data_IF_761558297619
#
_entry.id   IF_761558297619
#
_cell.length_a   1.000
_cell.length_b   1.000
_cell.length_c   1.000
_cell.angle_alpha   90.00
_cell.angle_beta   90.00
_cell.angle_gamma   90.00
#
_symmetry.space_group_name_H-M   'P 1'
#
loop_
_entity.id
_entity.type
_entity.pdbx_description
1 polymer ?
#
# COMPACT_ATOMS: atom_id res chain seq x y z
N UNK A 1 -12.33 21.70 3.81
CA UNK A 1 -12.38 20.59 3.50
C UNK A 1 -13.46 19.68 3.16
N UNK A 2 -13.72 19.82 1.90
CA UNK A 2 -14.71 18.74 1.79
C UNK A 2 -14.33 17.40 1.61
N UNK A 3 -14.94 16.78 2.64
CA UNK A 3 -14.05 15.57 2.49
C UNK A 3 -15.40 14.36 1.69
N UNK A 4 -14.26 13.95 0.62
CA UNK A 4 -15.00 12.88 -0.05
C UNK A 4 -14.37 11.30 -0.30
N UNK A 5 -14.36 10.24 -0.36
CA UNK A 5 -14.29 8.78 -0.48
C UNK A 5 -13.76 8.60 -1.92
N UNK A 6 -12.71 8.54 -1.83
CA UNK A 6 -11.70 8.63 -3.21
C UNK A 6 -11.40 6.91 -3.70
N UNK A 7 -11.67 6.00 -2.68
CA UNK A 7 -10.65 4.62 -2.95
C UNK A 7 -11.84 3.71 -1.65
N UNK A 8 -12.09 2.43 -2.25
CA UNK A 8 -12.34 1.70 -1.40
C UNK A 8 -11.97 0.20 -1.53
N UNK A 9 -11.19 -0.21 -1.33
CA UNK A 9 -10.34 -1.75 -1.62
C UNK A 9 -10.44 -3.06 -0.29
N UNK A 10 -10.48 -3.87 -0.81
CA UNK A 10 -9.90 -4.79 0.29
C UNK A 10 -8.64 -4.83 0.71
N UNK A 11 -7.79 -4.64 1.96
CA UNK A 11 -6.28 -4.79 1.86
C UNK A 11 -6.68 -5.88 3.10
N UNK A 12 -6.03 -6.89 2.44
CA UNK A 12 -5.44 -8.27 3.76
C UNK A 12 -7.18 -7.94 4.37
N UNK A 13 -7.77 -8.47 3.45
CA UNK A 13 -9.50 -9.47 3.88
C UNK A 13 -10.27 -7.81 4.90
N UNK A 14 -9.37 -6.81 4.59
CA UNK A 14 -10.60 -5.77 5.57
C UNK A 14 -11.16 -4.70 4.40
N UNK A 15 -12.43 -3.65 4.37
CA UNK A 15 -12.94 -3.45 3.54
C UNK A 15 -11.67 -1.94 4.18
N UNK A 16 -11.51 -1.34 2.78
CA UNK A 16 -10.35 0.01 3.58
C UNK A 16 -11.13 1.58 2.95
N UNK A 17 -11.55 2.62 3.78
CA UNK A 17 -11.38 2.96 2.62
C UNK A 17 -10.91 4.52 2.84
N UNK A 18 -10.62 4.89 1.53
CA UNK A 18 -9.95 5.93 1.52
C UNK A 18 -10.39 7.69 1.66
N UNK A 19 -10.19 8.21 1.83
CA UNK A 19 -10.90 10.14 1.90
C UNK A 19 -10.08 11.25 1.41
N UNK A 20 -10.22 11.99 1.12
CA UNK A 20 -9.79 13.32 0.62
C UNK A 20 -9.47 13.62 -1.14
N UNK A 21 -8.18 13.23 -1.21
CA UNK A 21 -8.00 13.29 -2.67
C UNK A 21 -6.92 12.52 -3.08
N UNK A 22 -6.11 12.34 -4.35
CA UNK A 22 -5.46 11.06 -4.65
C UNK A 22 -3.91 12.12 -4.36
N UNK A 23 -4.00 13.30 -4.04
CA UNK A 23 -2.49 13.92 -3.35
C UNK A 23 -2.37 13.57 -2.30
N UNK A 24 -3.20 14.15 -1.36
CA UNK A 24 -3.74 13.90 -0.10
C UNK A 24 -4.37 13.06 0.55
N UNK A 25 -4.04 11.83 0.53
CA UNK A 25 -5.15 10.84 1.11
C UNK A 25 -5.50 10.93 2.69
N UNK A 26 -6.23 10.41 2.75
CA UNK A 26 -6.76 10.19 4.37
C UNK A 26 -7.39 8.96 4.86
N UNK A 27 -7.05 8.72 6.07
CA UNK A 27 -7.61 7.50 6.57
C UNK A 27 -8.33 7.70 7.97
N UNK A 28 -9.56 7.43 8.37
CA UNK A 28 -10.03 7.45 9.09
C UNK A 28 -9.46 6.34 10.37
N UNK A 29 -8.60 7.16 11.27
CA UNK A 29 -8.26 6.91 12.56
C UNK A 29 -8.69 4.92 13.24
N UNK A 30 -10.63 5.73 13.75
CA UNK A 30 -11.52 4.26 13.66
C UNK A 30 -11.28 3.00 12.91
N UNK A 31 -11.17 3.33 11.65
CA UNK A 31 -10.97 2.00 10.91
C UNK A 31 -9.46 1.80 10.35
N UNK A 32 -8.57 2.14 10.44
CA UNK A 32 -7.02 1.82 10.48
C UNK A 32 -7.13 1.28 12.01
N UNK A 33 -7.59 1.86 12.97
CA UNK A 33 -7.61 0.62 14.55
C UNK A 33 -8.06 -0.39 13.99
N UNK A 34 -9.04 -0.66 13.70
CA UNK A 34 -9.83 -1.67 13.20
C UNK A 34 -9.16 -2.53 12.97
N UNK A 35 -8.43 -2.10 11.57
CA UNK A 35 -8.08 -3.13 10.51
C UNK A 35 -6.79 -3.58 11.44
N UNK A 36 -6.07 -2.68 12.08
CA UNK A 36 -4.75 -3.89 12.50
C UNK A 36 -5.11 -4.39 14.35
N UNK A 37 -6.41 -4.06 14.37
CA UNK A 37 -6.75 -4.61 15.60
C UNK A 37 -6.33 -4.14 17.05
N UNK A 38 -5.99 -2.50 17.25
CA UNK A 38 -5.52 -1.55 18.04
C UNK A 38 -6.60 -1.74 18.78
N UNK A 39 -6.16 -1.76 20.14
CA UNK A 39 -7.42 -2.33 21.11
C UNK A 39 -7.97 -0.52 21.52
N UNK A 40 -6.55 0.33 21.64
CA UNK A 40 -7.26 1.62 21.61
C UNK A 40 -6.93 3.07 20.74
N UNK A 41 -8.23 3.49 19.85
CA UNK A 41 -7.45 4.12 18.77
C UNK A 41 -6.79 5.86 19.69
N UNK A 42 -7.06 6.20 20.99
CA UNK A 42 -6.48 7.23 21.19
C UNK A 42 -5.34 6.99 21.53
N UNK A 43 -4.50 5.79 21.58
CA UNK A 43 -3.63 5.51 21.99
C UNK A 43 -2.75 5.26 20.38
N UNK A 44 -3.43 4.94 20.07
CA UNK A 44 -2.51 4.86 18.52
C UNK A 44 -2.18 6.27 18.03
N UNK A 45 -3.39 7.38 18.22
CA UNK A 45 -3.13 8.55 18.10
C UNK A 45 -2.38 9.43 18.57
N UNK A 46 -1.95 8.91 19.81
CA UNK A 46 -0.79 9.10 20.53
C UNK A 46 0.25 9.22 20.17
N UNK A 47 0.62 8.05 19.45
CA UNK A 47 2.28 7.51 18.72
C UNK A 47 2.80 8.28 17.24
N UNK A 48 1.88 9.30 16.91
CA UNK A 48 1.58 10.13 15.22
C UNK A 48 1.81 10.98 15.78
N UNK A 49 2.80 11.84 14.98
CA UNK A 49 3.48 13.44 15.25
C UNK A 49 1.88 14.09 14.63
N UNK A 50 1.99 15.15 15.32
CA UNK A 50 0.47 16.24 15.03
C UNK A 50 0.73 16.58 13.72
N UNK A 51 1.64 16.69 12.66
CA UNK A 51 1.34 16.90 11.53
C UNK A 51 0.87 15.52 10.40
N UNK A 52 1.24 14.25 11.23
CA UNK A 52 0.62 12.96 10.29
C UNK A 52 -1.06 12.72 10.90
N UNK A 53 -1.50 13.66 11.13
CA UNK A 53 -2.32 13.35 11.91
C UNK A 53 -3.62 14.95 11.99
N UNK A 54 -4.87 14.22 11.61
CA UNK A 54 -5.80 16.03 11.63
C UNK A 54 -7.31 15.48 11.62
N UNK A 55 -7.77 16.23 12.72
CA UNK A 55 -9.37 16.17 13.21
C UNK A 55 -10.21 16.75 12.03
N UNK A 56 -10.87 16.68 11.46
CA UNK A 56 -11.53 16.56 10.55
C UNK A 56 -13.49 16.82 10.63
N UNK A 57 -14.40 17.67 9.90
CA UNK A 57 -15.77 17.40 9.87
C UNK A 57 -16.09 16.19 9.05
N UNK A 58 -15.94 15.07 9.18
CA UNK A 58 -16.90 13.77 8.05
C UNK A 58 -18.33 13.79 7.99
N UNK A 59 -18.36 14.32 6.75
CA UNK A 59 -20.22 14.42 6.38
C UNK A 59 -20.92 12.75 6.45
N UNK A 60 -20.04 11.77 6.16
CA UNK A 60 -20.58 10.27 6.20
C UNK A 60 -20.43 9.84 7.85
N UNK A 61 -20.17 10.53 8.73
CA UNK A 61 -20.34 9.86 10.00
C UNK A 61 -22.00 9.83 10.09
N UNK A 62 -22.53 8.95 10.95
CA UNK A 62 -23.77 8.91 11.50
C UNK A 62 -23.90 10.07 12.97
N UNK A 63 -24.98 10.02 12.90
CA UNK A 63 -25.49 10.93 13.68
C UNK A 63 -24.53 10.96 15.26
N UNK A 64 -23.99 12.30 15.26
CA UNK A 64 -23.19 12.96 16.91
C UNK A 64 -22.07 13.39 16.43
N UNK A 65 -21.33 12.40 15.89
CA UNK A 65 -19.96 12.57 15.83
C UNK A 65 -18.84 13.45 14.48
N UNK A 66 -19.81 14.43 13.97
CA UNK A 66 -19.12 15.31 12.67
C UNK A 66 -17.37 15.13 12.83
N UNK A 67 -17.02 15.28 13.65
CA UNK A 67 -15.69 16.03 14.15
C UNK A 67 -14.69 14.10 14.19
N UNK A 68 -13.92 13.58 12.71
CA UNK A 68 -13.19 12.61 13.67
C UNK A 68 -11.82 12.49 13.27
N UNK A 69 -10.96 11.76 14.03
CA UNK A 69 -9.47 11.85 13.84
C UNK A 69 -9.20 10.75 12.25
N UNK A 70 -8.09 11.70 11.45
CA UNK A 70 -7.82 11.10 10.16
C UNK A 70 -6.51 10.78 10.41
N UNK A 71 -5.67 9.73 10.07
CA UNK A 71 -4.26 9.54 9.50
C UNK A 71 -3.85 10.02 8.08
N UNK A 72 -2.66 11.07 7.87
CA UNK A 72 -2.15 11.10 6.71
C UNK A 72 -1.57 10.05 6.12
N UNK A 73 -1.10 10.07 4.67
CA UNK A 73 0.17 8.97 4.43
C UNK A 73 0.96 8.37 5.72
N UNK A 74 1.50 9.37 5.77
CA UNK A 74 3.09 9.27 6.62
C UNK A 74 2.33 9.16 8.01
N UNK A 75 0.76 9.23 8.22
CA UNK A 75 0.74 8.66 10.14
C UNK A 75 0.42 7.17 9.45
N UNK A 76 -0.34 6.76 8.48
CA UNK A 76 -1.04 5.29 8.35
C UNK A 76 0.76 4.62 8.62
N UNK A 77 1.65 5.05 7.80
CA UNK A 77 2.91 4.41 7.87
C UNK A 77 3.51 4.43 9.23
N UNK A 78 3.74 5.53 10.09
CA UNK A 78 4.62 5.74 11.36
C UNK A 78 3.40 4.55 12.49
N UNK A 79 2.33 4.60 12.24
CA UNK A 79 1.51 3.65 13.16
C UNK A 79 1.38 1.94 12.81
N UNK A 80 1.71 1.73 10.90
CA UNK A 80 2.09 0.38 10.95
C UNK A 80 3.31 -0.13 11.26
N UNK A 81 4.60 1.36 11.17
CA UNK A 81 5.71 0.64 11.32
C UNK A 81 5.99 0.46 12.92
N UNK A 82 5.39 1.17 14.17
CA UNK A 82 5.47 0.50 15.50
C UNK A 82 4.75 -0.72 15.58
N UNK A 83 3.53 -0.68 15.07
CA UNK A 83 2.57 -1.97 15.49
C UNK A 83 3.40 -3.15 15.58
N UNK A 84 2.99 -4.39 16.44
CA UNK A 84 3.60 -5.41 16.68
C UNK A 84 2.57 -6.45 16.04
N UNK A 85 1.29 -5.96 15.54
CA UNK A 85 -0.12 -6.70 14.95
C UNK A 85 1.01 -7.28 13.96
N UNK A 86 -0.22 -9.05 13.85
CA UNK A 86 0.33 -9.59 12.34
C UNK A 86 0.04 -8.81 11.30
N UNK A 87 -1.16 -8.64 11.52
CA UNK A 87 -1.30 -7.55 10.04
C UNK A 87 -0.05 -6.37 9.44
N UNK A 88 -0.15 -5.80 10.64
CA UNK A 88 1.15 -4.86 10.22
C UNK A 88 2.24 -5.42 9.82
N UNK A 89 2.69 -6.99 10.19
CA UNK A 89 3.86 -7.38 10.37
C UNK A 89 3.92 -8.22 8.78
N UNK A 90 2.65 -8.68 7.98
CA UNK A 90 2.91 -8.83 6.97
C UNK A 90 2.98 -7.46 5.87
N UNK A 91 2.51 -6.46 6.38
CA UNK A 91 2.36 -4.87 5.63
C UNK A 91 3.93 -4.82 5.18
N UNK A 92 4.86 -4.29 6.68
CA UNK A 92 5.97 -4.46 6.83
C UNK A 92 7.00 -5.78 5.52
N UNK A 93 6.51 -6.58 6.00
CA UNK A 93 6.91 -7.43 5.21
C UNK A 93 7.06 -7.61 3.49
N UNK A 94 5.69 -6.91 2.76
CA UNK A 94 5.37 -6.74 1.51
C UNK A 94 6.40 -5.32 1.11
N UNK A 95 6.40 -4.27 2.38
CA UNK A 95 7.42 -3.01 1.92
C UNK A 95 9.16 -3.48 1.90
N UNK A 96 9.41 -4.37 2.98
CA UNK A 96 10.89 -4.56 2.96
C UNK A 96 10.85 -5.34 1.36
N UNK A 97 9.98 -6.21 0.63
CA UNK A 97 10.09 -6.84 -0.68
C UNK A 97 10.15 -5.64 -1.83
N UNK A 98 9.43 -4.79 -1.49
CA UNK A 98 9.74 -3.31 -2.51
C UNK A 98 10.89 -2.84 -1.92
N UNK A 99 10.89 -2.54 -1.33
CA UNK A 99 12.38 -1.60 -0.82
C UNK A 99 13.47 -2.31 -1.59
N UNK A 100 13.71 -3.60 -1.35
CA UNK A 100 14.76 -4.42 -1.73
C UNK A 100 14.84 -4.57 -3.40
N UNK A 101 13.69 -4.31 -3.83
CA UNK A 101 13.43 -4.64 -5.24
C UNK A 101 13.70 -3.47 -5.86
N UNK A 102 13.31 -2.32 -5.14
CA UNK A 102 13.87 -0.66 -5.58
C UNK A 102 15.39 -0.59 -5.44
N UNK A 103 15.93 -1.11 -4.29
CA UNK A 103 17.36 -1.36 -4.27
C UNK A 103 17.70 -1.91 -5.58
N UNK A 104 17.42 -3.39 -5.95
CA UNK A 104 18.17 -3.96 -7.27
C UNK A 104 18.26 -3.48 -8.35
N UNK A 105 17.00 -2.79 -8.73
CA UNK A 105 16.32 -2.49 -10.25
C UNK A 105 16.52 -1.23 -10.25
N UNK A 106 16.30 -0.21 -9.43
CA UNK A 106 16.37 1.12 -9.22
C UNK A 106 15.24 1.75 -9.18
N UNK A 107 14.01 0.60 -9.56
CA UNK A 107 12.70 1.18 -9.38
C UNK A 107 11.92 0.25 -9.63
N UNK A 108 10.27 0.33 -9.11
CA UNK A 108 9.42 -0.74 -9.57
C UNK A 108 8.42 -0.14 -10.40
N UNK A 109 7.57 -0.83 -10.91
CA UNK A 109 6.32 -0.63 -11.81
C UNK A 109 5.21 -1.64 -11.15
N UNK A 110 3.96 -0.90 -11.06
CA UNK A 110 2.65 -1.98 -10.80
C UNK A 110 2.54 -2.83 -11.46
N UNK A 111 2.30 -4.33 -11.35
CA UNK A 111 1.51 -4.82 -12.42
C UNK A 111 0.09 -4.02 -13.18
N UNK A 112 -0.19 -4.41 -14.51
CA UNK A 112 -0.96 -3.80 -14.91
C UNK A 112 -1.07 -1.83 -15.04
N UNK A 113 -0.13 -1.54 -14.14
CA UNK A 113 -0.18 0.13 -14.34
C UNK A 113 0.99 0.72 -15.41
N UNK A 114 1.83 -0.03 -16.18
CA UNK A 114 2.87 0.28 -17.39
C UNK A 114 2.68 1.50 -17.77
N UNK A 115 1.05 1.50 -18.57
CA UNK A 115 1.13 2.34 -19.13
C UNK A 115 0.47 4.09 -18.33
N UNK A 116 -0.10 4.04 -17.69
CA UNK A 116 0.25 5.18 -16.28
C UNK A 116 1.75 5.34 -16.16
N UNK A 117 2.46 4.51 -15.60
CA UNK A 117 4.04 4.87 -15.60
C UNK A 117 4.21 5.10 -16.50
N UNK A 118 4.51 5.06 -18.04
CA UNK A 118 5.25 5.20 -18.81
C UNK A 118 4.79 7.06 -19.51
N UNK A 119 3.26 7.04 -19.21
CA UNK A 119 2.39 8.16 -19.82
C UNK A 119 3.15 9.34 -18.51
N UNK A 120 3.08 8.96 -17.16
CA UNK A 120 3.38 10.37 -16.16
C UNK A 120 4.85 10.44 -16.14
N UNK A 121 6.06 9.78 -16.52
CA UNK A 121 7.65 9.79 -16.11
C UNK A 121 8.20 10.20 -17.60
N UNK A 122 7.49 9.99 -18.60
CA UNK A 122 8.33 10.15 -20.10
C UNK A 122 7.14 10.64 -21.28
N UNK A 123 6.49 11.88 -20.62
CA UNK A 123 5.20 12.69 -21.13
C UNK A 123 5.89 13.33 -22.71
N UNK A 124 7.28 13.56 -22.71
CA UNK A 124 7.45 14.39 -24.07
C UNK A 124 7.99 13.16 -25.24
N UNK A 125 7.95 11.68 -24.72
CA UNK A 125 8.10 10.60 -25.86
C UNK A 125 6.30 10.45 -26.47
N UNK A 126 6.99 10.40 -28.31
CA UNK A 126 6.07 9.98 -28.46
C UNK A 126 4.79 8.82 -28.21
N UNK A 127 3.67 8.61 -28.80
CA UNK A 127 2.97 7.72 -28.89
C UNK A 127 3.67 5.88 -29.16
N UNK A 128 3.78 5.93 -29.79
CA UNK A 128 4.67 4.72 -30.53
C UNK A 128 5.44 4.49 -29.81
N UNK A 129 6.56 5.21 -29.21
CA UNK A 129 7.80 5.17 -28.25
C UNK A 129 7.02 4.05 -26.63
N UNK A 130 6.28 5.16 -26.36
CA UNK A 130 5.51 4.75 -24.69
C UNK A 130 4.99 3.45 -25.43
N UNK A 131 3.96 3.45 -26.38
CA UNK A 131 3.36 1.92 -26.40
C UNK A 131 4.43 1.07 -26.48
N UNK A 132 5.41 1.05 -27.09
CA UNK A 132 6.71 0.14 -27.30
C UNK A 132 6.91 -0.48 -25.75
N UNK A 133 7.71 0.70 -25.26
CA UNK A 133 8.18 0.74 -23.53
C UNK A 133 6.74 -0.16 -22.76
N UNK A 134 5.76 0.37 -23.34
CA UNK A 134 4.70 -0.64 -21.98
C UNK A 134 4.58 -1.86 -22.37
N UNK A 135 4.90 -2.03 -23.94
CA UNK A 135 4.96 -3.84 -23.97
C UNK A 135 5.96 -4.49 -23.65
N UNK A 136 7.07 -3.80 -23.80
CA UNK A 136 8.48 -4.29 -23.53
C UNK A 136 8.69 -4.64 -21.91
N UNK A 137 7.93 -3.59 -21.10
CA UNK A 137 7.79 -3.53 -20.07
C UNK A 137 7.03 -5.18 -19.46
N UNK A 138 5.58 -4.91 -20.22
CA UNK A 138 4.92 -6.26 -19.83
C UNK A 138 5.77 -7.71 -20.16
N UNK A 139 6.11 -7.35 -21.27
CA UNK A 139 7.06 -8.86 -21.60
C UNK A 139 7.85 -8.95 -20.66
N UNK A 140 8.70 -8.33 -20.08
CA UNK A 140 10.06 -8.29 -19.10
C UNK A 140 9.04 -9.02 -18.00
N UNK A 141 8.29 -8.28 -17.67
CA UNK A 141 7.10 -8.37 -16.02
C UNK A 141 6.32 -9.83 -16.25
N UNK A 142 5.75 -10.30 -17.48
CA UNK A 142 5.51 -11.96 -17.78
C UNK A 142 6.96 -12.83 -17.26
N UNK A 143 7.71 -12.29 -17.90
CA UNK A 143 9.09 -13.31 -18.24
C UNK A 143 9.76 -13.22 -16.42
N UNK A 144 10.20 -12.39 -15.68
CA UNK A 144 10.36 -12.13 -14.28
C UNK A 144 8.91 -12.73 -13.05
N UNK A 145 8.04 -12.53 -13.67
CA UNK A 145 6.61 -13.83 -12.91
C UNK A 145 6.91 -14.95 -13.10
N UNK A 146 7.16 -15.85 -13.96
CA UNK A 146 7.49 -17.05 -14.56
C UNK A 146 8.86 -17.65 -13.70
N UNK A 147 9.98 -16.55 -13.49
CA UNK A 147 10.84 -17.05 -13.29
C UNK A 147 11.13 -17.34 -11.61
N UNK A 148 10.10 -16.32 -10.54
CA UNK A 148 9.93 -16.00 -9.46
C UNK A 148 8.80 -17.21 -9.22
N UNK A 149 8.05 -17.52 -10.00
CA UNK A 149 7.28 -18.19 -9.44
C UNK A 149 7.91 -20.31 -9.41
N UNK A 150 8.60 -20.22 -10.55
CA UNK A 150 9.63 -21.21 -10.59
C UNK A 150 10.71 -21.58 -9.80
N UNK A 151 11.31 -20.36 -8.87
CA UNK A 151 12.22 -20.13 -8.16
C UNK A 151 11.25 -20.31 -6.80
N UNK A 152 10.15 -20.12 -6.53
CA UNK A 152 9.47 -20.48 -5.17
C UNK A 152 9.16 -21.73 -5.03
N UNK A 153 8.58 -22.45 -6.16
CA UNK A 153 8.64 -23.99 -6.33
C UNK A 153 9.34 -24.79 -5.86
N UNK A 154 10.94 -24.41 -6.90
CA UNK A 154 11.90 -24.91 -6.34
C UNK A 154 12.35 -25.25 -4.84
N UNK A 155 11.97 -23.75 -3.85
CA UNK A 155 12.44 -23.12 -2.54
C UNK A 155 11.38 -23.99 -2.05
N UNK A 156 10.14 -24.48 -2.31
CA UNK A 156 9.40 -25.44 -1.69
C UNK A 156 9.76 -27.00 -1.90
N UNK A 157 10.10 -27.11 -3.23
CA UNK A 157 10.39 -28.76 -3.22
C UNK A 157 11.64 -29.04 -2.48
N UNK A 158 12.80 -27.80 -2.08
CA UNK A 158 13.84 -28.23 -1.33
C UNK A 158 14.13 -28.59 0.27
N UNK A 159 13.01 -27.41 0.77
CA UNK A 159 12.11 -27.67 2.16
C UNK A 159 11.99 -28.81 2.95
N UNK A 160 11.11 -29.46 2.21
CA UNK A 160 10.80 -30.73 2.76
C UNK A 160 11.83 -32.00 3.09
N UNK A 161 13.02 -32.08 1.74
CA UNK A 161 13.73 -32.60 2.52
C UNK A 161 14.77 -32.54 3.05
N UNK A 162 14.89 -31.25 4.05
CA UNK A 162 15.66 -31.07 5.63
C UNK A 162 15.28 -31.47 6.68
N UNK A 163 14.14 -31.93 6.68
CA UNK A 163 13.28 -31.99 8.39
C UNK A 163 13.49 -33.74 8.30
N UNK A 164 14.27 -34.60 7.95
CA UNK A 164 14.74 -35.91 7.68
C UNK A 164 16.11 -35.96 8.06
N UNK A 165 16.86 -35.29 8.91
CA UNK A 165 18.18 -35.70 9.34
C UNK A 165 18.35 -34.59 10.65
#
# INVERSE_FOLDING_TARGET
MNLQVVHQQDVLGQPFKVYGNIEEPLFLAKDVASWIEHSNQRMMLNSVDEDEKQCVNNPYASSGQKQQWFLTENGIYEVLMQSRKPIAKQWKKQVKVILKQIRLTGGTVQTDREEEFIHNYFPSFSDEIKKAMVLDLRGQNKELKAVVVAKEEYIEEIQPQRLTE
#
